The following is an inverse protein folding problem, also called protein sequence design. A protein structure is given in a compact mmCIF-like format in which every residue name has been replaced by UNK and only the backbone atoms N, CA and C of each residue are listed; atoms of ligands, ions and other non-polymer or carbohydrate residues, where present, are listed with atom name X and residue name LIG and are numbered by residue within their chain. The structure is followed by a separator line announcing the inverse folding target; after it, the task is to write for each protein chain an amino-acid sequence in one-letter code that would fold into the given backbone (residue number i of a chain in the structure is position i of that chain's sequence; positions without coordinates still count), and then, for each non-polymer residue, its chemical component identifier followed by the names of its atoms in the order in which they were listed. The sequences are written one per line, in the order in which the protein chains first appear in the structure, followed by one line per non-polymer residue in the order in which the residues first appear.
data_IF_062472958193
#
_entry.id   IF_062472958193
#
_cell.length_a   1.000
_cell.length_b   1.000
_cell.length_c   1.000
_cell.angle_alpha   90.00
_cell.angle_beta   90.00
_cell.angle_gamma   90.00
#
_symmetry.space_group_name_H-M   'P 1'
#
loop_
_entity.id
_entity.type
_entity.pdbx_description
1 polymer ?
#
# COMPACT_ATOMS: atom_id res chain seq x y z
N UNK A 1 5.13 -13.24 8.38
CA UNK A 1 4.72 -11.90 8.68
C UNK A 1 2.60 -11.91 8.53
N UNK A 2 2.71 -11.32 9.94
CA UNK A 2 1.16 -11.39 9.66
C UNK A 2 0.22 -10.29 9.01
N UNK A 3 -0.98 -10.11 8.59
CA UNK A 3 -1.62 -9.30 7.49
C UNK A 3 -3.25 -10.00 7.90
N UNK A 4 -4.30 -8.81 7.48
CA UNK A 4 -5.80 -8.97 7.35
C UNK A 4 -6.06 -8.30 5.64
N UNK A 5 -6.85 -8.90 4.91
CA UNK A 5 -7.46 -8.38 3.80
C UNK A 5 -8.70 -7.88 5.09
N UNK A 6 -8.81 -6.32 4.81
CA UNK A 6 -9.66 -5.37 5.30
C UNK A 6 -11.08 -4.54 4.24
N UNK A 7 -12.09 -5.06 4.76
CA UNK A 7 -13.35 -4.51 3.80
C UNK A 7 -13.79 -3.64 4.35
N UNK A 8 -13.64 -2.22 4.00
CA UNK A 8 -13.95 -1.08 4.74
C UNK A 8 -15.69 -0.15 4.56
N UNK A 9 -16.02 -0.08 4.59
CA UNK A 9 -17.46 0.70 4.11
C UNK A 9 -17.60 2.10 4.23
N UNK A 10 -18.32 2.58 3.12
CA UNK A 10 -18.41 3.96 3.02
C UNK A 10 -19.24 4.90 4.47
N UNK A 11 -19.01 5.91 3.93
CA UNK A 11 -20.17 6.74 5.46
C UNK A 11 -19.41 7.11 6.50
N UNK A 12 -18.09 6.58 7.04
CA UNK A 12 -17.32 6.19 8.27
C UNK A 12 -17.00 7.77 8.38
N UNK A 13 -17.21 8.56 9.39
CA UNK A 13 -16.58 9.44 10.10
C UNK A 13 -15.11 8.99 10.73
N UNK A 14 -14.01 9.41 10.72
CA UNK A 14 -13.02 8.79 10.74
C UNK A 14 -12.50 10.67 11.53
N UNK A 15 -10.66 10.51 12.40
CA UNK A 15 -9.88 11.25 12.69
C UNK A 15 -9.05 10.69 12.06
N UNK A 16 -7.74 11.91 11.91
CA UNK A 16 -6.34 11.32 11.35
C UNK A 16 -5.97 11.46 12.26
N UNK A 17 -4.99 10.67 12.49
CA UNK A 17 -3.63 10.42 13.60
C UNK A 17 -2.57 11.18 13.45
N UNK A 18 -1.97 12.09 14.13
CA UNK A 18 -0.73 12.40 13.71
C UNK A 18 0.38 11.61 14.34
N UNK A 19 1.66 12.22 13.87
CA UNK A 19 2.62 11.53 14.21
C UNK A 19 3.18 11.51 15.47
N UNK A 20 2.54 12.81 16.18
CA UNK A 20 2.57 13.41 17.82
C UNK A 20 1.71 12.10 18.84
N UNK A 21 0.53 11.20 18.16
CA UNK A 21 -0.04 10.52 19.28
C UNK A 21 0.95 8.68 19.14
N UNK A 22 2.02 8.76 18.23
CA UNK A 22 2.96 7.72 18.25
C UNK A 22 4.31 7.89 18.94
N UNK A 23 4.70 9.67 18.87
CA UNK A 23 5.94 9.53 19.28
C UNK A 23 5.86 11.42 20.31
N UNK A 24 5.49 11.04 21.79
CA UNK A 24 5.55 12.38 21.98
C UNK A 24 6.23 13.68 21.86
N UNK A 25 7.51 13.00 21.00
CA UNK A 25 8.68 14.22 20.63
C UNK A 25 8.64 14.90 19.29
N UNK A 26 7.51 14.55 18.17
CA UNK A 26 6.68 14.96 17.38
C UNK A 26 5.52 16.64 17.98
N UNK A 27 5.77 17.30 17.17
CA UNK A 27 4.73 18.26 16.95
C UNK A 27 3.39 18.23 17.08
N UNK A 28 2.61 18.36 18.06
CA UNK A 28 1.10 18.28 18.12
C UNK A 28 0.51 19.09 16.88
N UNK A 29 -0.40 18.70 16.16
CA UNK A 29 -1.07 19.37 15.07
C UNK A 29 -2.99 19.51 15.11
N UNK A 30 -3.01 19.97 15.09
CA UNK A 30 -4.78 20.27 14.84
C UNK A 30 -5.07 18.41 14.28
N UNK A 31 -6.69 18.45 14.73
CA UNK A 31 -6.92 16.96 14.69
C UNK A 31 -8.01 16.83 12.84
N UNK A 32 -7.24 16.18 12.27
CA UNK A 32 -8.01 16.47 11.19
C UNK A 32 -8.97 15.23 10.78
N UNK A 33 -10.49 15.66 10.04
CA UNK A 33 -11.40 14.77 10.11
C UNK A 33 -12.20 14.76 8.52
N UNK A 34 -12.77 13.19 8.29
CA UNK A 34 -13.71 13.00 7.36
C UNK A 34 -14.37 12.04 7.36
N UNK A 35 -15.29 12.26 6.26
CA UNK A 35 -16.15 10.95 5.92
C UNK A 35 -16.00 9.92 4.61
N UNK A 36 -15.67 8.72 5.02
CA UNK A 36 -15.65 7.92 3.67
C UNK A 36 -16.71 8.39 2.94
N UNK A 37 -16.09 8.79 1.59
CA UNK A 37 -16.92 8.52 0.11
C UNK A 37 -17.19 7.18 -0.12
N UNK A 38 -15.76 6.53 -0.15
CA UNK A 38 -15.90 5.32 -0.99
C UNK A 38 -15.75 3.94 -0.35
N UNK A 39 -16.28 2.97 -0.25
CA UNK A 39 -15.81 1.67 0.40
C UNK A 39 -14.31 1.27 -0.34
N UNK A 40 -13.81 0.58 0.54
CA UNK A 40 -12.66 0.10 -0.17
C UNK A 40 -12.25 -1.41 0.73
N UNK A 41 -11.41 -2.27 -0.19
CA UNK A 41 -10.54 -3.26 0.12
C UNK A 41 -8.97 -3.05 0.10
N UNK A 42 -8.62 -3.18 1.63
CA UNK A 42 -7.20 -3.06 2.08
C UNK A 42 -6.56 -4.30 2.48
N UNK A 43 -5.35 -4.36 2.21
CA UNK A 43 -4.00 -5.31 3.04
C UNK A 43 -3.18 -4.57 3.89
N UNK A 44 -3.16 -4.95 5.09
CA UNK A 44 -2.29 -4.97 6.30
C UNK A 44 -1.74 -5.28 6.71
N UNK A 45 -0.66 -5.15 7.70
CA UNK A 45 0.29 -5.82 8.20
C UNK A 45 -0.69 -5.89 9.88
N UNK A 46 -1.36 -4.75 10.27
CA UNK A 46 -1.79 -4.19 11.12
C UNK A 46 -3.14 -4.47 11.54
N UNK A 47 -4.03 -4.32 10.66
CA UNK A 47 -5.30 -4.27 9.97
C UNK A 47 -5.95 -2.95 9.79
N UNK A 48 -7.06 -2.20 10.14
CA UNK A 48 -8.10 -1.56 9.64
C UNK A 48 -7.42 -0.38 10.14
N UNK A 49 -7.63 0.79 9.27
CA UNK A 49 -7.23 2.17 9.56
C UNK A 49 -5.43 1.79 9.68
N UNK A 50 -5.42 1.18 9.11
CA UNK A 50 -3.55 1.07 8.91
C UNK A 50 -3.01 0.41 8.07
N UNK A 51 -3.94 0.30 6.38
CA UNK A 51 -3.16 -0.04 5.53
C UNK A 51 -2.21 0.03 4.68
N UNK A 52 -1.36 -1.39 4.74
CA UNK A 52 0.02 -1.19 3.16
C UNK A 52 -0.60 -0.44 1.82
N UNK A 53 -1.74 -0.68 1.97
CA UNK A 53 -2.11 -0.65 0.15
C UNK A 53 -3.84 -1.13 0.38
N UNK A 54 -4.00 -0.67 -1.29
CA UNK A 54 -5.51 -1.54 -0.87
C UNK A 54 -6.49 -0.65 -2.69
N UNK A 55 -7.74 -1.02 -3.04
CA UNK A 55 -8.31 -0.23 -3.82
C UNK A 55 -9.58 0.17 -3.03
N UNK A 56 -10.51 1.14 -4.17
CA UNK A 56 -11.63 1.76 -3.61
C UNK A 56 -12.65 1.50 -4.30
N UNK A 57 -13.87 1.41 -4.32
CA UNK A 57 -14.89 1.28 -5.13
C UNK A 57 -15.08 1.60 -6.26
N UNK A 58 -14.33 3.19 -6.41
CA UNK A 58 -14.16 3.23 -7.64
C UNK A 58 -13.26 3.20 -8.83
N UNK A 59 -12.11 2.17 -8.36
CA UNK A 59 -11.05 1.60 -8.91
C UNK A 59 -10.22 2.19 -8.53
N UNK A 60 -9.48 3.12 -7.46
CA UNK A 60 -8.14 3.84 -7.35
C UNK A 60 -7.48 3.06 -6.27
N UNK A 61 -6.50 2.85 -6.82
CA UNK A 61 -5.71 1.62 -6.22
C UNK A 61 -3.97 2.75 -5.61
N UNK A 62 -3.77 2.74 -4.34
CA UNK A 62 -2.53 2.47 -3.92
C UNK A 62 -1.69 1.83 -3.25
N UNK A 63 -0.44 1.43 -3.32
CA UNK A 63 0.56 0.55 -2.83
C UNK A 63 1.67 1.57 -2.37
N UNK A 64 2.61 0.88 -0.73
CA UNK A 64 3.53 1.58 -0.58
C UNK A 64 4.89 0.78 -0.70
N UNK A 65 5.91 1.28 -0.71
CA UNK A 65 7.23 0.60 -0.68
C UNK A 65 8.14 1.04 -0.02
N UNK A 66 9.07 0.49 0.71
CA UNK A 66 10.46 1.39 1.24
C UNK A 66 11.32 2.10 0.58
N UNK A 67 11.57 3.05 0.77
CA UNK A 67 12.53 4.07 0.35
C UNK A 67 13.10 5.03 1.28
N UNK A 68 14.54 4.91 1.75
CA UNK A 68 14.90 4.99 3.36
C UNK A 68 15.18 6.55 3.38
N UNK A 69 15.59 7.24 2.13
CA UNK A 69 15.75 8.72 2.17
C UNK A 69 14.60 8.94 1.44
N UNK A 70 13.13 9.26 2.15
CA UNK A 70 11.96 10.17 1.94
C UNK A 70 12.13 10.49 2.84
N UNK A 71 11.72 12.16 2.39
CA UNK A 71 11.75 13.02 3.32
C UNK A 71 10.03 13.84 4.08
N UNK A 72 9.83 13.74 4.75
CA UNK A 72 8.17 13.97 4.80
C UNK A 72 7.76 15.55 4.49
N UNK A 73 7.08 15.93 3.89
CA UNK A 73 6.70 17.78 3.88
C UNK A 73 6.90 17.86 5.55
N UNK A 74 7.18 19.24 5.62
CA UNK A 74 7.00 19.89 7.18
C UNK A 74 6.19 21.44 7.02
N UNK A 75 5.88 21.93 5.80
CA UNK A 75 5.32 23.21 5.73
C UNK A 75 4.28 23.34 6.83
N UNK A 76 4.26 24.63 7.82
CA UNK A 76 3.37 25.04 8.34
C UNK A 76 1.52 24.78 8.21
N UNK A 77 1.13 25.11 6.89
CA UNK A 77 0.27 25.06 6.23
C UNK A 77 -0.61 23.85 5.82
N UNK A 78 0.69 22.52 5.74
CA UNK A 78 0.31 21.03 5.28
C UNK A 78 -0.90 20.21 6.43
N UNK A 79 -2.07 19.47 6.25
CA UNK A 79 -2.14 18.41 7.15
C UNK A 79 -1.33 17.78 7.11
N UNK A 80 -0.88 16.92 8.17
CA UNK A 80 0.20 16.29 8.12
C UNK A 80 -0.73 14.52 9.42
N UNK A 81 -0.67 13.34 8.10
CA UNK A 81 -1.44 12.70 8.90
C UNK A 81 -0.88 11.21 9.02
N UNK A 82 -0.74 9.99 9.75
CA UNK A 82 0.07 8.84 10.07
C UNK A 82 0.33 8.06 8.42
N UNK A 83 1.61 7.83 7.59
CA UNK A 83 1.40 7.50 7.09
C UNK A 83 0.57 6.27 6.46
N UNK A 84 0.11 5.05 7.10
CA UNK A 84 -1.13 4.14 6.76
C UNK A 84 -2.12 4.91 6.41
N UNK A 85 -2.71 6.04 7.58
CA UNK A 85 -3.82 6.54 7.33
C UNK A 85 -4.17 7.92 6.29
N UNK A 86 -2.92 8.22 5.88
CA UNK A 86 -2.96 8.79 4.07
C UNK A 86 -3.17 8.17 3.71
N UNK A 87 -2.70 6.85 3.17
CA UNK A 87 -3.02 5.78 2.27
C UNK A 87 -5.28 5.41 2.27
N UNK A 88 -5.53 5.48 3.44
CA UNK A 88 -6.40 5.15 3.61
C UNK A 88 -7.42 6.32 3.14
N UNK A 89 -7.02 7.73 3.68
CA UNK A 89 -7.64 8.84 3.30
C UNK A 89 -7.57 9.44 1.77
N UNK A 90 -6.57 8.70 1.27
CA UNK A 90 -6.86 8.66 0.11
C UNK A 90 -8.18 7.56 -0.82
N UNK A 91 -7.89 6.39 -0.50
CA UNK A 91 -8.78 5.29 -0.63
C UNK A 91 -10.16 6.15 0.07
N UNK A 92 -10.73 6.62 0.89
CA UNK A 92 -11.96 7.12 0.72
C UNK A 92 -12.39 8.15 0.64
N UNK A 93 -11.32 8.90 -0.37
CA UNK A 93 -12.27 10.26 -0.47
C UNK A 93 -11.93 10.94 -2.30
N UNK A 94 -10.95 9.78 -2.78
CA UNK A 94 -10.85 10.00 -4.61
C UNK A 94 -10.83 8.91 -5.30
N UNK A 95 -11.08 9.52 -6.51
CA UNK A 95 -11.60 8.01 -7.02
C UNK A 95 -10.59 7.41 -8.56
N UNK A 96 -9.60 9.22 -8.71
CA UNK A 96 -9.05 9.07 -9.91
C UNK A 96 -7.34 9.55 -9.08
N UNK A 97 -6.35 9.50 -10.01
CA UNK A 97 -4.87 9.66 -9.93
C UNK A 97 -4.52 11.35 -9.68
N UNK A 98 -5.37 12.14 -10.79
CA UNK A 98 -5.21 13.51 -10.61
C UNK A 98 -6.07 14.10 -9.17
N UNK A 99 -7.26 13.62 -8.89
CA UNK A 99 -7.32 14.10 -7.51
C UNK A 99 -6.71 13.54 -6.19
N UNK A 100 -6.17 12.48 -6.59
CA UNK A 100 -5.02 12.52 -5.20
C UNK A 100 -3.63 13.41 -5.67
N UNK A 101 -3.46 13.98 -7.25
CA UNK A 101 -2.36 14.68 -6.93
C UNK A 101 -2.42 16.18 -6.69
N UNK A 102 -3.51 16.53 -6.89
CA UNK A 102 -4.30 18.30 -6.37
C UNK A 102 -4.48 17.99 -5.69
N UNK A 103 -4.43 16.98 -4.31
CA UNK A 103 -4.41 17.11 -2.96
C UNK A 103 -3.23 17.16 -2.11
N UNK A 104 -2.03 16.50 -2.94
CA UNK A 104 -0.72 16.46 -2.24
C UNK A 104 -0.32 18.16 -1.68
N UNK A 105 -0.67 19.31 -2.14
CA UNK A 105 -0.81 20.63 -1.19
C UNK A 105 -1.39 20.52 -0.16
N UNK A 106 -2.21 20.08 0.04
CA UNK A 106 -3.18 19.85 1.43
C UNK A 106 -3.02 18.95 2.46
N UNK A 107 -2.64 17.45 2.24
CA UNK A 107 -2.38 16.26 3.03
C UNK A 107 -1.28 15.34 2.32
N UNK A 108 -0.72 15.23 3.46
CA UNK A 108 0.53 14.78 3.21
C UNK A 108 0.71 13.81 4.34
N UNK A 109 1.35 12.75 3.72
CA UNK A 109 1.90 11.55 5.01
C UNK A 109 2.88 12.06 6.18
N UNK A 110 3.12 11.89 6.99
CA UNK A 110 3.73 11.50 8.11
C UNK A 110 4.16 10.16 9.10
N UNK A 111 5.20 10.38 9.85
CA UNK A 111 5.79 9.13 10.60
C UNK A 111 6.57 8.57 10.97
N UNK A 112 6.77 7.22 11.32
CA UNK A 112 8.39 7.03 11.38
C UNK A 112 9.00 5.81 10.38
N UNK A 113 7.88 5.38 9.55
CA UNK A 113 7.87 4.34 7.87
C UNK A 113 8.81 5.68 6.63
N UNK A 114 9.52 5.28 6.02
CA UNK A 114 10.00 5.81 4.77
C UNK A 114 9.76 5.15 3.57
N UNK A 115 8.19 6.15 3.12
CA UNK A 115 7.96 5.00 2.12
C UNK A 115 7.96 6.25 0.65
N UNK A 116 7.57 5.27 -0.62
CA UNK A 116 7.08 6.23 -1.50
C UNK A 116 5.82 5.41 -2.43
N UNK A 117 5.60 5.79 -3.13
CA UNK A 117 4.18 5.36 -3.47
C UNK A 117 3.85 5.14 -5.08
N UNK A 118 3.14 3.86 -5.08
CA UNK A 118 2.72 4.22 -6.54
C UNK A 118 0.79 3.78 -6.20
N UNK A 119 0.52 5.11 -7.51
CA UNK A 119 -1.17 4.59 -7.80
C UNK A 119 -1.38 4.71 -8.67
N UNK A 120 -2.23 4.31 -9.09
CA UNK A 120 -3.48 4.32 -10.39
C UNK A 120 -4.85 3.76 -10.14
N UNK A 121 -5.55 4.41 -11.01
CA UNK A 121 -6.96 4.31 -11.30
C UNK A 121 -7.56 3.43 -12.63
N UNK A 122 -8.13 3.11 -12.46
CA UNK A 122 -9.66 2.37 -13.73
C UNK A 122 -8.97 2.90 -14.91
N UNK A 123 -9.45 4.62 -15.46
CA UNK A 123 -9.06 4.79 -16.50
C UNK A 123 -7.49 4.75 -17.10
N UNK A 124 -6.75 3.82 -16.20
CA UNK A 124 -5.18 3.81 -16.56
C UNK A 124 -4.51 4.16 -16.15
N UNK A 125 -4.67 5.75 -15.39
CA UNK A 125 -3.70 6.56 -15.35
C UNK A 125 -2.93 6.08 -14.30
N UNK A 126 -1.78 6.71 -13.95
CA UNK A 126 -0.70 5.85 -13.09
C UNK A 126 0.15 7.32 -12.36
N UNK A 127 0.61 6.99 -11.20
CA UNK A 127 1.70 8.16 -10.96
C UNK A 127 2.70 7.14 -9.89
N UNK A 128 3.74 7.88 -9.88
CA UNK A 128 4.70 7.40 -8.49
C UNK A 128 4.76 8.77 -7.57
N UNK A 129 4.87 8.40 -6.58
CA UNK A 129 5.12 9.76 -5.54
C UNK A 129 5.99 9.67 -4.29
N UNK A 130 7.13 10.28 -4.45
CA UNK A 130 8.23 9.95 -3.69
C UNK A 130 8.59 11.38 -2.95
N UNK A 131 8.85 11.39 -1.59
CA UNK A 131 9.27 12.58 -1.06
C UNK A 131 10.65 12.49 -0.95
N UNK A 132 11.32 13.92 -1.57
CA UNK A 132 12.60 14.29 -1.38
C UNK A 132 12.88 15.77 -0.77
N UNK A 133 13.47 15.82 0.00
CA UNK A 133 13.47 17.36 0.79
C UNK A 133 12.25 18.18 0.91
N UNK A 134 11.64 17.04 1.98
CA UNK A 134 10.45 17.60 2.18
C UNK A 134 9.54 17.80 1.17
N UNK A 135 9.84 17.72 -0.09
CA UNK A 135 8.56 17.90 -1.02
C UNK A 135 7.96 16.77 -2.06
N UNK A 136 7.05 16.41 -2.07
CA UNK A 136 6.80 15.87 -3.74
C UNK A 136 7.21 15.90 -4.29
N UNK A 137 7.70 14.42 -5.05
CA UNK A 137 8.08 14.47 -6.32
C UNK A 137 7.69 13.36 -7.24
N UNK A 138 6.29 13.75 -8.07
CA UNK A 138 5.45 13.30 -8.99
C UNK A 138 6.02 12.78 -10.31
N UNK A 139 6.07 11.55 -10.71
CA UNK A 139 5.97 11.18 -12.01
C UNK A 139 4.50 10.36 -12.80
N UNK A 140 3.94 11.07 -13.97
CA UNK A 140 3.14 10.60 -14.26
C UNK A 140 2.67 10.90 -15.84
N UNK A 141 2.13 10.51 -16.27
CA UNK A 141 1.74 10.61 -17.91
C UNK A 141 3.18 10.80 -18.43
N UNK A 142 3.40 11.13 -19.50
CA UNK A 142 4.72 11.33 -19.98
C UNK A 142 6.23 11.24 -18.93
N UNK A 143 5.82 11.66 -17.63
CA UNK A 143 7.06 11.52 -17.18
C UNK A 143 7.02 10.16 -16.30
N UNK A 144 6.23 9.17 -16.67
CA UNK A 144 6.03 7.72 -16.60
C UNK A 144 6.24 6.74 -17.43
N UNK A 145 7.19 6.65 -18.34
CA UNK A 145 7.02 6.05 -19.57
C UNK A 145 6.80 4.54 -18.79
N UNK A 146 7.26 3.92 -18.34
CA UNK A 146 6.92 2.96 -17.22
C UNK A 146 6.67 3.14 -15.94
N UNK A 147 5.05 2.16 -16.18
CA UNK A 147 4.18 2.17 -14.70
C UNK A 147 4.14 0.48 -14.14
N UNK A 148 5.52 1.12 -13.01
CA UNK A 148 6.19 0.60 -12.20
C UNK A 148 7.07 1.25 -11.28
N UNK A 149 7.20 0.30 -10.04
CA UNK A 149 8.26 1.46 -8.91
C UNK A 149 8.79 -0.05 -7.94
N UNK A 150 9.78 0.07 -7.89
CA UNK A 150 10.54 -0.48 -6.74
C UNK A 150 11.18 0.22 -5.49
N UNK A 151 12.12 -0.10 -4.74
CA UNK A 151 12.65 0.59 -3.70
C UNK A 151 13.82 1.24 -3.57
N UNK A 152 13.96 1.51 -5.13
CA UNK A 152 14.56 3.29 -5.66
C UNK A 152 13.85 3.94 -6.00
N UNK A 153 14.63 5.23 -5.98
CA UNK A 153 13.70 6.74 -6.87
C UNK A 153 13.30 6.06 -8.14
N UNK A 154 12.27 6.94 -8.89
CA UNK A 154 12.00 6.28 -10.13
C UNK A 154 12.71 6.74 -11.11
N UNK A 155 13.38 8.03 -11.09
CA UNK A 155 14.06 8.37 -11.68
C UNK A 155 15.79 7.77 -11.98
N UNK A 156 15.96 7.02 -10.94
CA UNK A 156 17.61 5.98 -10.88
C UNK A 156 16.93 4.98 -11.23
N UNK A 157 15.88 4.67 -11.47
CA UNK A 157 15.53 3.10 -11.91
C UNK A 157 15.40 3.55 -13.70
N UNK A 158 15.00 4.87 -14.04
CA UNK A 158 15.01 5.03 -16.01
C UNK A 158 16.81 4.70 -16.15
N UNK A 159 17.45 5.99 -15.40
CA UNK A 159 18.96 5.88 -15.74
C UNK A 159 19.59 4.53 -16.11
N UNK A 160 18.88 3.52 -15.07
CA UNK A 160 19.10 2.12 -15.22
C UNK A 160 19.19 1.83 -16.07
N UNK A 161 17.27 1.47 -16.63
CA UNK A 161 16.98 1.22 -17.43
C UNK A 161 17.63 1.39 -18.54
N UNK A 162 17.85 2.46 -19.15
CA UNK A 162 18.30 2.79 -20.71
C UNK A 162 19.46 2.31 -20.72
N UNK A 163 20.47 1.49 -19.96
CA UNK A 163 21.50 0.65 -20.49
C UNK A 163 21.05 -0.84 -21.10
N UNK A 164 19.72 -1.18 -20.96
CA UNK A 164 19.67 -2.45 -21.46
C UNK A 164 18.81 -2.16 -22.59
N UNK A 165 18.96 -3.51 -23.56
CA UNK A 165 18.20 -3.96 -24.73
C UNK A 165 16.37 -3.42 -24.82
N UNK A 166 16.12 -3.01 -25.82
CA UNK A 166 14.97 -2.33 -26.28
C UNK A 166 14.30 -0.64 -25.18
N UNK A 167 15.38 -0.70 -24.59
CA UNK A 167 15.17 0.74 -23.72
C UNK A 167 16.36 1.90 -24.35
N UNK A 168 17.38 1.75 -25.37
CA UNK A 168 18.47 2.47 -25.49
C UNK A 168 19.71 1.89 -25.36
N UNK A 169 20.23 0.81 -24.80
CA UNK A 169 21.11 0.18 -24.73
C UNK A 169 21.35 -0.94 -24.81
N UNK A 170 22.58 -1.38 -24.77
CA UNK A 170 23.23 -3.05 -25.18
C UNK A 170 23.00 -4.20 -24.24
N UNK A 171 23.07 -3.70 -23.05
CA UNK A 171 23.14 -5.11 -21.83
C UNK A 171 21.70 -5.87 -22.00
N UNK A 172 21.87 -7.02 -22.31
CA UNK A 172 20.91 -8.27 -21.88
C UNK A 172 20.00 -8.14 -20.76
N UNK A 173 18.93 -8.17 -20.24
CA UNK A 173 17.81 -8.37 -19.09
C UNK A 173 18.33 -9.95 -18.79
N UNK A 174 18.68 -10.10 -17.36
CA UNK A 174 19.07 -11.19 -16.72
C UNK A 174 17.91 -11.20 -15.82
N UNK A 175 17.16 -12.13 -16.08
CA UNK A 175 16.04 -12.57 -15.16
C UNK A 175 16.10 -13.88 -13.84
N UNK A 176 17.67 -14.11 -13.91
CA UNK A 176 18.32 -14.86 -13.12
C UNK A 176 19.23 -14.12 -11.97
N UNK A 177 19.37 -13.00 -12.19
CA UNK A 177 20.49 -12.52 -11.65
C UNK A 177 19.64 -11.93 -10.03
N UNK A 178 20.34 -12.28 -9.24
CA UNK A 178 19.72 -11.89 -7.88
C UNK A 178 20.65 -10.79 -7.05
N UNK A 179 21.66 -10.31 -7.38
CA UNK A 179 22.78 -9.88 -7.15
C UNK A 179 22.55 -8.49 -6.78
N UNK A 180 22.27 -7.71 -7.63
CA UNK A 180 22.00 -6.67 -7.92
C UNK A 180 20.38 -6.54 -8.08
N UNK A 181 19.66 -5.17 -7.24
CA UNK A 181 18.54 -4.65 -7.34
C UNK A 181 18.14 -4.63 -8.98
N UNK A 182 17.77 -5.38 -9.71
CA UNK A 182 17.25 -5.27 -11.47
C UNK A 182 15.50 -5.36 -11.41
N UNK A 183 14.89 -5.79 -10.07
CA UNK A 183 13.67 -5.70 -10.16
C UNK A 183 12.93 -4.86 -11.53
N UNK A 184 13.21 -3.51 -11.51
CA UNK A 184 12.59 -2.73 -12.39
C UNK A 184 13.19 -2.86 -13.96
N UNK A 185 13.78 -3.11 -13.99
CA UNK A 185 14.20 -3.47 -15.63
C UNK A 185 13.79 -4.58 -16.18
N UNK A 186 13.78 -5.34 -15.30
CA UNK A 186 13.28 -7.12 -15.41
C UNK A 186 11.13 -6.88 -15.63
N UNK A 187 10.85 -6.12 -14.47
CA UNK A 187 9.50 -5.54 -14.44
C UNK A 187 9.40 -4.94 -16.01
N UNK A 188 10.11 -3.72 -16.36
CA UNK A 188 9.64 -3.26 -17.71
C UNK A 188 9.75 -3.80 -18.69
N UNK A 189 10.89 -4.97 -18.61
CA UNK A 189 11.04 -5.26 -20.06
C UNK A 189 10.15 -6.62 -19.84
N UNK A 190 9.42 -7.38 -18.72
CA UNK A 190 8.20 -8.33 -19.32
C UNK A 190 7.02 -7.11 -19.74
N UNK A 191 6.57 -5.51 -18.98
CA UNK A 191 5.83 -4.97 -19.50
C UNK A 191 5.85 -4.73 -20.86
N UNK A 192 7.05 -4.72 -21.58
CA UNK A 192 6.64 -4.40 -23.17
C UNK A 192 6.55 -5.21 -23.78
N UNK A 193 6.98 -6.58 -23.43
CA UNK A 193 6.89 -7.73 -23.99
C UNK A 193 5.52 -8.53 -23.53
N UNK A 194 4.39 -7.61 -23.29
CA UNK A 194 3.48 -8.25 -22.66
C UNK A 194 2.69 -9.15 -23.55
N UNK A 195 2.49 -10.24 -23.53
CA UNK A 195 1.43 -11.13 -23.98
C UNK A 195 -0.08 -10.77 -23.94
N UNK A 196 -0.93 -10.12 -25.01
CA UNK A 196 -2.63 -9.85 -24.80
C UNK A 196 -2.89 -10.91 -24.57
N UNK A 197 -2.63 -11.87 -25.38
CA UNK A 197 -3.58 -13.21 -25.62
C UNK A 197 -3.35 -13.62 -23.73
N UNK A 198 -2.76 -13.68 -22.48
CA UNK A 198 -2.79 -13.83 -21.48
C UNK A 198 -3.57 -12.96 -20.62
N UNK A 199 -4.76 -13.78 -20.13
CA UNK A 199 -5.43 -12.67 -18.88
C UNK A 199 -3.86 -11.99 -17.97
N UNK A 200 -4.58 -10.16 -18.04
CA UNK A 200 -3.89 -9.22 -17.54
C UNK A 200 -3.41 -9.71 -15.62
N UNK A 201 -4.30 -10.14 -14.99
CA UNK A 201 -4.13 -10.88 -13.27
C UNK A 201 -3.64 -11.72 -13.57
N UNK A 202 -3.26 -12.49 -14.61
CA UNK A 202 -1.74 -13.94 -14.47
C UNK A 202 -0.63 -13.49 -15.21
N UNK A 203 -0.60 -12.67 -16.11
CA UNK A 203 0.30 -11.89 -15.96
C UNK A 203 1.17 -11.16 -15.01
N UNK A 204 0.33 -9.80 -14.28
CA UNK A 204 0.83 -9.22 -13.28
C UNK A 204 1.63 -10.55 -12.35
N UNK A 205 0.61 -11.77 -11.94
CA UNK A 205 1.69 -12.87 -11.33
C UNK A 205 2.83 -13.41 -12.05
N UNK A 206 2.66 -13.10 -13.08
CA UNK A 206 4.07 -13.97 -13.67
C UNK A 206 4.94 -12.56 -13.47
N UNK A 207 5.13 -11.39 -13.47
CA UNK A 207 5.88 -10.70 -13.24
C UNK A 207 6.50 -10.86 -11.50
N UNK A 208 5.36 -10.42 -11.14
CA UNK A 208 5.64 -10.41 -9.49
C UNK A 208 6.42 -12.30 -8.73
N UNK A 209 6.19 -13.39 -9.50
CA UNK A 209 6.83 -13.76 -9.59
C UNK A 209 8.66 -13.86 -10.35
N UNK A 210 8.69 -13.37 -11.02
CA UNK A 210 10.19 -13.08 -11.44
C UNK A 210 10.84 -11.95 -11.08
N UNK A 211 10.21 -11.53 -10.39
CA UNK A 211 10.47 -10.20 -9.33
C UNK A 211 11.09 -10.74 -7.51
N UNK A 212 10.51 -12.38 -7.65
CA UNK A 212 10.44 -12.77 -5.97
C UNK A 212 12.44 -12.93 -6.08
N UNK A 213 12.59 -12.62 -4.63
CA UNK A 213 14.05 -12.87 -4.22
C UNK A 213 14.37 -13.82 -3.11
N UNK A 214 13.28 -14.49 -2.51
CA UNK A 214 12.68 -15.82 -2.39
C UNK A 214 12.31 -15.04 -0.73
N UNK A 215 11.97 -13.67 -0.17
CA UNK A 215 11.82 -13.22 0.75
C UNK A 215 10.35 -12.72 0.80
N UNK A 216 9.85 -12.58 -0.41
CA UNK A 216 8.08 -12.05 -0.37
C UNK A 216 7.39 -12.87 0.20
N UNK A 217 6.35 -11.79 1.19
CA UNK A 217 5.48 -12.70 1.86
C UNK A 217 4.11 -12.59 1.27
N UNK A 218 3.50 -11.55 0.66
CA UNK A 218 2.37 -11.45 -0.02
C UNK A 218 2.96 -11.21 -1.48
N UNK A 219 1.74 -11.53 -2.37
CA UNK A 219 1.93 -11.25 -3.78
C UNK A 219 0.54 -11.23 -3.75
N UNK A 220 -0.10 -10.06 -4.51
CA UNK A 220 -1.30 -8.97 -4.73
C UNK A 220 -1.07 -8.75 -6.32
N UNK A 221 -2.69 -9.14 -6.90
CA UNK A 221 -2.81 -8.38 -8.37
C UNK A 221 -4.67 -7.80 -8.03
N UNK A 222 -4.59 -6.35 -8.43
CA UNK A 222 -5.55 -5.86 -8.58
C UNK A 222 -5.95 -5.30 -9.70
N UNK A 223 -7.62 -6.19 -10.44
CA UNK A 223 -8.13 -5.49 -11.29
C UNK A 223 -8.99 -4.40 -11.12
N UNK A 224 -8.57 -3.04 -11.43
CA UNK A 224 -8.82 -1.98 -11.33
C UNK A 224 -10.03 -1.55 -11.85
N UNK A 225 -10.81 -2.11 -12.65
CA UNK A 225 -11.65 -2.03 -13.04
C UNK A 225 -12.67 -2.81 -12.79
N UNK A 226 -12.36 -4.07 -12.60
CA UNK A 226 -13.61 -4.98 -11.49
C UNK A 226 -13.36 -5.35 -10.13
N UNK A 227 -12.11 -4.61 -9.75
CA UNK A 227 -12.40 -3.76 -8.50
C UNK A 227 -12.18 -5.69 -7.53
N UNK A 228 -11.27 -6.52 -8.09
CA UNK A 228 -11.61 -7.77 -7.94
C UNK A 228 -9.82 -7.94 -7.55
N UNK A 229 -9.66 -8.56 -6.45
CA UNK A 229 -8.15 -8.56 -5.97
C UNK A 229 -7.89 -10.41 -6.19
N UNK A 230 -6.47 -10.59 -6.19
CA UNK A 230 -5.96 -11.97 -6.42
C UNK A 230 -5.04 -12.09 -5.51
N UNK A 231 -4.87 -12.74 -4.60
CA UNK A 231 -3.68 -12.52 -3.85
C UNK A 231 -2.77 -14.43 -3.41
N UNK A 232 -1.60 -14.24 -3.24
CA UNK A 232 -0.94 -15.66 -2.34
C UNK A 232 -0.07 -15.13 -1.38
N UNK A 233 0.45 -15.99 -0.29
CA UNK A 233 1.27 -15.95 0.66
C UNK A 233 2.58 -16.79 0.32
N UNK A 234 3.56 -16.42 1.70
CA UNK A 234 4.27 -17.44 1.59
C UNK A 234 3.62 -18.87 2.44
N UNK A 235 2.86 -18.38 3.15
CA UNK A 235 2.12 -19.37 3.98
C UNK A 235 0.95 -20.07 3.46
N UNK A 236 0.54 -19.52 2.37
CA UNK A 236 -0.20 -20.18 1.48
C UNK A 236 0.11 -19.60 0.25
N UNK A 237 0.21 -20.90 -0.49
CA UNK A 237 0.06 -20.53 -2.33
C UNK A 237 -0.52 -20.90 -3.59
N UNK A 238 -1.74 -20.88 -2.53
CA UNK A 238 -2.63 -20.98 -3.27
C UNK A 238 -3.58 -20.06 -3.48
N UNK A 239 -4.01 -19.34 -4.77
CA UNK A 239 -4.50 -17.87 -5.37
C UNK A 239 -5.59 -18.11 -4.75
N UNK A 240 -6.25 -16.86 -3.68
CA UNK A 240 -7.42 -16.67 -3.95
C UNK A 240 -7.97 -15.41 -4.10
N UNK A 241 -9.23 -14.89 -4.44
CA UNK A 241 -9.81 -14.08 -5.51
C UNK A 241 -10.97 -13.38 -4.11
N UNK A 242 -11.25 -12.19 -4.30
CA UNK A 242 -12.39 -11.17 -3.58
C UNK A 242 -12.71 -10.56 -4.43
N UNK A 243 -13.82 -9.96 -4.70
CA UNK A 243 -15.10 -9.03 -5.65
C UNK A 243 -14.73 -8.37 -4.24
N UNK A 244 -14.68 -7.15 -4.59
CA UNK A 244 -15.46 -5.81 -4.07
C UNK A 244 -16.52 -5.51 -3.63
N UNK A 245 -17.26 -6.21 -5.40
CA UNK A 245 -19.10 -6.19 -5.22
C UNK A 245 -19.85 -7.22 -4.36
N UNK A 246 -18.52 -7.97 -4.07
CA UNK A 246 -19.48 -9.13 -3.38
C UNK A 246 -19.99 -8.51 -1.67
N UNK A 247 -19.80 -7.10 -1.21
CA UNK A 247 -19.11 -7.00 0.07
C UNK A 247 -20.93 -5.93 -0.45
N UNK A 248 -21.28 -5.41 1.12
CA UNK A 248 -22.29 -4.55 1.34
C UNK A 248 -21.37 -3.60 1.89
N UNK A 249 -21.31 -2.19 1.48
CA UNK A 249 -20.56 -1.30 1.30
C UNK A 249 -21.39 -0.10 2.08
N UNK A 250 -22.62 0.14 2.75
CA UNK A 250 -23.44 1.11 2.71
C UNK A 250 -23.29 1.29 4.18
N UNK A 251 -23.40 2.49 4.87
CA UNK A 251 -22.83 3.45 6.04
C UNK A 251 -22.86 2.72 7.23
N UNK A 252 -23.68 1.93 7.43
CA UNK A 252 -24.35 0.95 8.41
C UNK A 252 -23.41 -0.40 8.65
N UNK A 253 -23.23 -0.76 7.06
CA UNK A 253 -22.40 -2.22 7.52
C UNK A 253 -21.15 -2.32 8.41
N UNK A 254 -20.87 -3.61 8.48
CA UNK A 254 -19.73 -3.67 9.67
C UNK A 254 -18.86 -3.49 8.22
N UNK A 255 -17.22 -3.19 8.89
CA UNK A 255 -16.28 -3.60 8.28
C UNK A 255 -15.86 -4.80 8.50
N UNK A 256 -15.48 -6.12 7.45
CA UNK A 256 -15.44 -6.90 7.28
C UNK A 256 -13.84 -7.68 7.10
N UNK A 257 -13.32 -8.70 7.81
CA UNK A 257 -11.77 -9.20 7.57
C UNK A 257 -11.97 -10.37 7.39
N UNK A 258 -10.57 -10.59 6.53
CA UNK A 258 -9.70 -12.11 6.83
C UNK A 258 -8.56 -12.21 7.02
N UNK A 259 -7.78 -12.95 7.42
CA UNK A 259 -6.28 -13.51 7.69
C UNK A 259 -5.77 -13.47 6.20
N UNK A 260 -4.93 -12.89 5.96
CA UNK A 260 -4.43 -13.27 4.57
C UNK A 260 -3.71 -14.52 4.28
N UNK A 261 -3.06 -15.17 5.37
CA UNK A 261 -2.63 -16.15 5.33
C UNK A 261 -3.05 -17.47 5.79
N UNK A 262 -4.68 -17.14 5.71
CA UNK A 262 -5.21 -18.84 5.87
C UNK A 262 -4.95 -19.15 4.61
N UNK A 263 -4.81 -20.25 4.98
CA UNK A 263 -4.80 -21.63 3.51
C UNK A 263 -6.21 -22.31 2.93
N UNK A 264 -6.42 -21.29 2.49
CA UNK A 264 -7.49 -20.97 1.44
C UNK A 264 -7.65 -21.31 -0.17
N UNK A 265 -8.53 -20.94 -0.85
CA UNK A 265 -8.45 -20.39 -2.32
C UNK A 265 -9.38 -20.66 -2.90
N UNK A 266 -9.36 -20.06 -4.12
CA UNK A 266 -10.54 -19.20 -5.04
C UNK A 266 -11.81 -18.36 -4.37
N UNK A 267 -12.44 -18.04 -5.08
CA UNK A 267 -13.60 -16.86 -4.08
C UNK A 267 -13.50 -16.97 -2.36
N UNK A 268 -13.20 -16.32 -2.12
CA UNK A 268 -13.15 -16.15 -0.28
C UNK A 268 -14.08 -15.32 0.15
N UNK A 269 -14.94 -14.32 -0.70
CA UNK A 269 -15.82 -13.02 0.06
C UNK A 269 -16.51 -13.70 1.30
N UNK A 270 -17.20 -14.92 1.04
CA UNK A 270 -17.81 -15.57 2.28
C UNK A 270 -17.20 -15.62 3.58
N UNK A 271 -16.21 -15.73 3.55
CA UNK A 271 -15.17 -16.47 4.69
C UNK A 271 -15.02 -15.31 5.35
N UNK A 272 -14.67 -13.89 4.77
CA UNK A 272 -14.88 -12.67 5.71
C UNK A 272 -15.57 -12.95 7.20
N UNK A 273 -15.27 -12.61 8.25
CA UNK A 273 -15.80 -12.06 9.46
C UNK A 273 -16.23 -10.81 9.46
N UNK A 274 -16.97 -10.06 10.67
CA UNK A 274 -16.97 -8.89 11.06
C UNK A 274 -15.80 -9.00 11.70
N UNK A 275 -14.90 -7.46 11.72
CA UNK A 275 -14.49 -6.68 12.40
C UNK A 275 -14.42 -6.75 14.19
N UNK A 276 -13.42 -6.39 14.77
CA UNK A 276 -13.81 -6.63 16.24
C UNK A 276 -12.50 -5.64 16.59
N UNK A 277 -12.71 -5.27 17.48
CA UNK A 277 -11.60 -4.44 18.30
C UNK A 277 -10.39 -5.46 18.76
N UNK A 278 -10.88 -6.81 19.22
CA UNK A 278 -10.12 -7.80 19.53
C UNK A 278 -9.05 -8.19 18.41
N UNK A 279 -9.54 -8.67 17.69
CA UNK A 279 -8.80 -9.04 16.11
C UNK A 279 -7.95 -7.95 15.65
N UNK A 280 -8.52 -6.18 15.81
CA UNK A 280 -7.29 -5.05 15.88
C UNK A 280 -5.96 -5.34 16.80
N UNK A 281 -6.54 -5.22 17.93
CA UNK A 281 -5.26 -5.80 18.78
C UNK A 281 -4.16 -6.99 18.36
N UNK A 282 -5.02 -8.16 18.00
CA UNK A 282 -4.30 -8.93 17.85
C UNK A 282 -3.71 -8.72 17.07
N UNK A 283 -3.88 -8.17 15.25
CA UNK A 283 -2.75 -7.69 14.69
C UNK A 283 -1.34 -6.77 14.90
N UNK A 284 -2.09 -6.12 15.17
CA UNK A 284 -1.15 -4.81 15.95
C UNK A 284 -0.35 -5.61 16.91
N UNK A 285 0.03 -6.51 17.83
CA UNK A 285 0.54 -7.02 18.55
C UNK A 285 1.45 -8.16 18.13
N UNK A 286 1.16 -8.81 17.35
CA UNK A 286 1.45 -9.83 16.02
C UNK A 286 2.40 -9.03 15.13
N UNK A 287 2.21 -8.12 14.87
CA UNK A 287 3.27 -7.08 13.79
C UNK A 287 4.33 -6.83 14.69
N UNK A 288 4.37 -6.08 15.57
CA UNK A 288 5.17 -5.15 16.64
C UNK A 288 5.96 -6.49 17.17
N UNK A 289 5.68 -7.99 17.44
CA UNK A 289 6.12 -8.61 18.39
C UNK A 289 7.22 -9.54 17.28
N UNK A 290 6.62 -9.29 15.82
CA UNK A 290 7.92 -9.93 14.84
C UNK A 290 8.66 -8.59 14.02
N UNK A 291 9.09 -7.31 14.76
CA UNK A 291 9.99 -6.36 14.09
C UNK A 291 10.89 -6.50 15.26
N UNK A 292 12.35 -7.04 14.85
CA UNK A 292 13.57 -6.91 15.50
C UNK A 292 14.15 -5.00 15.80
N UNK A 293 13.92 -4.36 16.79
CA UNK A 293 14.52 -3.21 16.81
C UNK A 293 15.67 -2.87 17.58
N UNK A 294 16.23 -4.00 17.53
CA UNK A 294 17.59 -4.06 18.66
C UNK A 294 17.60 -4.13 19.82
N UNK A 295 18.48 -4.18 20.83
CA UNK A 295 17.87 -4.46 22.03
C UNK A 295 17.35 -3.11 22.85
N UNK A 296 17.90 -2.29 22.56
CA UNK A 296 16.70 -0.69 23.22
C UNK A 296 15.64 -0.42 22.51
N UNK A 297 15.77 -0.84 21.72
CA UNK A 297 14.70 -0.89 20.61
C UNK A 297 13.10 -2.11 21.49
N UNK A 298 13.91 -2.72 21.36
CA UNK A 298 12.79 -4.22 21.94
C UNK A 298 12.74 -4.13 23.46
N UNK A 299 12.98 -3.50 24.18
CA UNK A 299 12.87 -3.00 25.39
C UNK A 299 12.11 -1.75 25.96
N UNK A 300 11.50 -0.88 25.07
CA UNK A 300 11.54 0.77 24.89
C UNK A 300 10.69 0.94 23.91
N UNK A 301 10.94 0.97 22.44
CA UNK A 301 10.29 1.93 21.47
C UNK A 301 9.01 0.60 21.19
N UNK A 302 9.10 -0.18 21.12
CA UNK A 302 8.21 -1.42 20.71
C UNK A 302 6.85 -1.64 21.08
N UNK A 303 7.20 -2.14 23.34
CA UNK A 303 5.97 -1.84 23.50
C UNK A 303 5.23 -0.54 24.25
N UNK A 304 6.35 0.51 23.40
CA UNK A 304 5.58 1.93 23.25
C UNK A 304 4.39 2.36 22.40
N UNK A 305 5.00 1.63 21.05
CA UNK A 305 4.06 1.92 19.82
C UNK A 305 3.02 0.65 20.08
N UNK A 306 3.21 -0.37 20.23
CA UNK A 306 2.38 -0.78 20.50
C UNK A 306 0.90 -0.82 21.19
N UNK A 307 1.72 -0.35 22.56
CA UNK A 307 0.70 0.38 23.58
C UNK A 307 -0.13 1.63 23.12
N UNK A 308 0.23 2.75 22.44
CA UNK A 308 -0.28 3.83 21.81
C UNK A 308 -0.85 3.42 20.18
N UNK A 309 -0.69 2.38 19.85
CA UNK A 309 -1.15 2.47 18.44
C UNK A 309 -2.70 1.71 18.85
N UNK A 310 -2.33 0.46 19.63
CA UNK A 310 -3.81 -0.20 20.70
C UNK A 310 -4.39 0.96 21.09
N UNK A 311 -4.17 2.13 21.60
CA UNK A 311 -4.76 3.45 22.14
C UNK A 311 -5.41 4.05 21.21
N UNK A 312 -4.87 4.17 19.80
CA UNK A 312 -5.37 4.85 18.71
C UNK A 312 -6.24 3.87 18.20
N UNK A 313 -6.47 2.87 18.21
CA UNK A 313 -7.50 2.40 17.22
C UNK A 313 -8.97 1.95 18.43
N UNK A 314 -9.13 2.36 19.83
CA UNK A 314 -10.20 2.73 20.20
C UNK A 314 -11.03 4.14 19.97
N UNK A 315 -10.65 4.78 18.83
CA UNK A 315 -11.07 6.19 18.17
C UNK A 315 -12.02 5.32 17.36
N UNK A 316 -11.40 4.56 16.61
CA UNK A 316 -12.12 4.08 15.38
C UNK A 316 -13.24 3.42 15.55
N UNK A 317 -14.42 3.49 16.55
CA UNK A 317 -15.80 3.15 16.95
C UNK A 317 -16.73 3.79 15.69
#
# INVERSE_FOLDING_TARGET
VPGLVVVNPRGVAKRGLGWSMFNPLAPVKPAFRWVSKHGSLTYSNMGKEFPDGGINEAGLYIGEMNYYFTEWPRDEGLVRIYHNQWIQYLLDNFETVDQVLADLPRVAPDGHNRWQFFIADATGAAATITFVKGRAVVNAGGSLPVKALCNRRYAREMDTLRLYRGFGGGRPVDFADTMDDRRFVRAAAMLRDQDRAVPAADYAFAILRKLDWGNNKWSLAFDLKRRTVRFNTDRSRRVRTVDLAAFDLAPTAPAMVLDINRDLEGDVAMLFTPHSEAVQRQYVAMMWDGIDTGFFGNLTFRPMMKSRMVSAIRQFK
#
